data_IF_868392523667
#
_entry.id   IF_868392523667
#
_cell.length_a   1.000
_cell.length_b   1.000
_cell.length_c   1.000
_cell.angle_alpha   90.00
_cell.angle_beta   90.00
_cell.angle_gamma   90.00
#
_symmetry.space_group_name_H-M   'P 1'
#
loop_
_entity.id
_entity.type
_entity.pdbx_description
1 polymer ?
#
# COMPACT_ATOMS: atom_id res chain seq x y z
N UNK A 1 29.51 -23.12 16.21
CA UNK A 1 29.55 -22.19 17.04
C UNK A 1 28.36 -21.42 16.05
N UNK A 2 27.50 -20.49 16.64
CA UNK A 2 26.11 -20.01 16.31
C UNK A 2 26.51 -18.84 15.95
N UNK A 3 26.56 -18.42 14.65
CA UNK A 3 26.33 -17.09 14.33
C UNK A 3 24.52 -17.08 13.80
N UNK A 4 24.21 -16.71 14.92
CA UNK A 4 22.50 -16.06 15.16
C UNK A 4 22.46 -15.18 14.47
N UNK A 5 21.80 -14.86 13.03
CA UNK A 5 22.12 -13.53 12.56
C UNK A 5 21.15 -12.76 12.97
N UNK A 6 22.06 -12.00 13.64
CA UNK A 6 20.89 -10.74 14.08
C UNK A 6 20.31 -10.13 13.25
N UNK A 7 18.78 -9.90 13.42
CA UNK A 7 18.39 -9.42 12.17
C UNK A 7 18.93 -7.77 12.09
N UNK A 8 19.72 -7.72 11.03
CA UNK A 8 20.29 -5.79 10.46
C UNK A 8 18.78 -5.08 10.97
N UNK A 9 19.11 -3.66 11.39
CA UNK A 9 18.19 -2.66 11.83
C UNK A 9 17.88 -2.28 11.03
N UNK A 10 16.47 -2.65 10.62
CA UNK A 10 15.65 -1.93 8.97
C UNK A 10 16.24 -0.45 9.38
N UNK A 11 16.44 0.10 8.05
CA UNK A 11 16.81 1.67 7.52
C UNK A 11 15.57 2.39 8.14
N UNK A 12 15.06 3.16 8.69
CA UNK A 12 13.91 4.12 9.01
C UNK A 12 13.86 5.31 8.19
N UNK A 13 13.02 5.29 7.45
CA UNK A 13 12.49 6.36 5.92
C UNK A 13 11.48 6.91 6.68
N UNK A 14 11.64 8.18 7.24
CA UNK A 14 10.06 8.84 7.82
C UNK A 14 9.54 9.45 6.30
N UNK A 15 8.49 9.36 6.39
CA UNK A 15 7.62 10.44 5.61
C UNK A 15 6.34 11.60 5.79
N UNK A 16 6.29 12.93 5.67
CA UNK A 16 5.68 13.55 6.25
C UNK A 16 4.48 13.62 5.47
N UNK A 17 3.36 14.33 5.74
CA UNK A 17 2.32 14.41 5.23
C UNK A 17 1.97 15.58 3.70
N UNK A 18 3.01 16.59 3.92
CA UNK A 18 3.55 16.89 2.63
C UNK A 18 4.01 16.01 1.65
N UNK A 19 5.17 15.09 2.19
CA UNK A 19 5.80 14.29 1.26
C UNK A 19 4.83 13.25 0.70
N UNK A 20 3.70 12.36 1.44
CA UNK A 20 2.88 11.72 1.11
C UNK A 20 1.82 12.28 -0.01
N UNK A 21 1.66 13.65 0.47
CA UNK A 21 0.74 14.23 -0.75
C UNK A 21 1.13 14.36 -1.79
N UNK A 22 2.34 15.08 -2.08
CA UNK A 22 2.94 15.47 -3.04
C UNK A 22 3.52 13.95 -3.90
N UNK A 23 3.98 12.72 -3.43
CA UNK A 23 4.20 11.73 -3.70
C UNK A 23 2.54 11.14 -4.39
N UNK A 24 1.76 11.01 -3.71
CA UNK A 24 0.57 10.70 -4.21
C UNK A 24 -0.15 11.39 -5.75
N UNK A 25 0.52 12.59 -5.54
CA UNK A 25 -0.21 13.68 -6.69
C UNK A 25 0.94 13.30 -7.77
N UNK A 26 2.22 12.61 -7.42
CA UNK A 26 3.13 12.55 -8.61
C UNK A 26 2.66 11.00 -9.17
N UNK A 27 1.53 9.99 -8.43
CA UNK A 27 0.74 9.08 -8.31
C UNK A 27 0.09 9.44 -9.48
N UNK A 28 -0.94 10.51 -9.54
CA UNK A 28 -1.97 10.87 -10.03
C UNK A 28 -1.65 11.34 -11.66
N UNK A 29 -0.09 11.63 -11.58
CA UNK A 29 0.11 11.72 -12.85
C UNK A 29 0.57 11.20 -13.59
N UNK A 30 1.05 10.24 -12.92
CA UNK A 30 1.37 8.52 -14.19
C UNK A 30 0.09 8.21 -14.34
N UNK A 31 -0.94 8.32 -13.24
CA UNK A 31 -2.12 7.71 -13.88
C UNK A 31 -2.91 8.33 -14.98
N UNK A 32 -2.73 9.49 -15.10
CA UNK A 32 -3.49 10.34 -15.72
C UNK A 32 -3.89 9.71 -17.41
N UNK A 33 -2.68 9.55 -17.80
CA UNK A 33 -1.98 8.76 -19.25
C UNK A 33 -2.42 7.51 -19.28
N UNK A 34 -3.15 6.65 -18.34
CA UNK A 34 -3.18 5.67 -18.99
C UNK A 34 -4.84 5.14 -18.65
N UNK A 35 -5.46 6.00 -18.04
CA UNK A 35 -7.09 5.75 -17.88
C UNK A 35 -7.82 5.99 -19.52
N UNK A 36 -8.52 5.68 -19.69
CA UNK A 36 -9.39 6.23 -18.12
C UNK A 36 -10.21 4.68 -17.52
N UNK A 37 -10.40 5.19 -16.24
CA UNK A 37 -10.83 4.54 -15.02
C UNK A 37 -12.54 4.48 -14.97
N UNK A 38 -12.79 3.37 -13.94
CA UNK A 38 -14.48 3.23 -13.93
C UNK A 38 -14.32 3.56 -12.63
N UNK A 39 -13.03 3.39 -11.68
CA UNK A 39 -13.29 3.30 -10.11
C UNK A 39 -12.14 3.15 -9.76
N UNK A 40 -11.84 3.55 -8.09
CA UNK A 40 -11.08 3.32 -7.15
C UNK A 40 -11.24 2.62 -6.64
N UNK A 41 -10.18 1.30 -6.18
CA UNK A 41 -10.17 0.33 -4.75
C UNK A 41 -8.94 0.79 -3.88
N UNK A 42 -9.27 1.09 -2.76
CA UNK A 42 -8.29 1.65 -2.22
C UNK A 42 -7.98 0.41 -0.86
N UNK A 43 -6.86 -0.56 -0.90
CA UNK A 43 -6.61 -1.05 0.06
C UNK A 43 -6.41 -0.76 1.55
N UNK A 44 -7.22 -1.05 2.21
CA UNK A 44 -6.95 -0.48 3.77
C UNK A 44 -6.31 -1.28 4.35
N UNK A 45 -5.56 -0.32 5.49
CA UNK A 45 -6.06 1.00 5.78
C UNK A 45 -4.49 1.56 4.93
N UNK A 46 -3.98 1.09 4.54
CA UNK A 46 -2.88 2.13 4.29
C UNK A 46 -2.69 2.97 2.98
N UNK A 47 -3.81 2.25 1.76
CA UNK A 47 -3.95 2.67 0.60
C UNK A 47 -5.54 3.97 1.16
N UNK A 48 -5.78 4.27 1.81
CA UNK A 48 -6.85 5.05 2.00
C UNK A 48 -6.53 6.68 1.38
N UNK A 49 -5.65 7.17 2.33
CA UNK A 49 -4.96 8.36 1.80
C UNK A 49 -4.56 8.75 0.62
N UNK A 50 -3.82 8.02 0.72
CA UNK A 50 -3.68 8.29 -1.54
C UNK A 50 -4.26 8.03 -2.26
N UNK A 51 -5.63 6.93 -2.04
CA UNK A 51 -6.70 6.77 -2.83
C UNK A 51 -7.53 8.11 -2.54
N UNK A 52 -7.96 8.57 -1.63
CA UNK A 52 -8.76 10.05 -1.43
C UNK A 52 -7.96 11.24 -2.23
N UNK A 53 -6.43 11.03 -2.62
CA UNK A 53 -5.57 12.06 -2.66
C UNK A 53 -5.32 11.55 -4.71
N UNK A 54 -5.81 10.26 -4.70
CA UNK A 54 -5.93 10.33 -6.29
C UNK A 54 -6.77 10.63 -7.13
N UNK A 55 -7.96 10.03 -6.34
CA UNK A 55 -9.23 10.10 -6.53
C UNK A 55 -9.76 11.77 -6.59
N UNK A 56 -9.27 12.54 -5.64
CA UNK A 56 -9.20 13.81 -5.96
C UNK A 56 -8.54 14.66 -7.53
N UNK A 57 -7.38 14.06 -7.80
CA UNK A 57 -6.56 14.54 -8.77
C UNK A 57 -7.63 13.77 -10.19
N UNK A 58 -7.76 12.77 -10.20
CA UNK A 58 -8.10 12.31 -11.57
C UNK A 58 -9.99 12.81 -11.37
N UNK A 59 -9.81 13.52 -11.11
CA UNK A 59 -11.84 13.58 -10.89
C UNK A 59 -12.56 12.71 -10.67
N UNK A 60 -12.19 11.86 -9.80
CA UNK A 60 -12.75 10.19 -9.73
C UNK A 60 -13.61 10.59 -8.57
N UNK A 61 -15.55 9.97 -8.62
CA UNK A 61 -16.26 10.08 -7.37
C UNK A 61 -15.81 8.94 -6.92
N UNK A 62 -16.14 7.80 -7.75
CA UNK A 62 -16.18 6.29 -7.50
C UNK A 62 -15.14 5.59 -6.46
N UNK A 63 -15.00 5.61 -4.91
CA UNK A 63 -13.73 5.03 -4.32
C UNK A 63 -14.61 4.11 -3.66
N UNK A 64 -14.03 2.57 -4.05
CA UNK A 64 -14.56 1.74 -2.82
C UNK A 64 -13.58 0.98 -2.47
N UNK A 65 -13.69 0.44 -1.40
CA UNK A 65 -12.49 -0.50 -0.28
C UNK A 65 -12.25 -1.59 -0.49
N UNK A 66 -11.15 -2.50 -0.77
CA UNK A 66 -10.57 -3.83 -0.50
C UNK A 66 -10.17 -4.21 1.17
N UNK A 67 -9.97 -4.74 1.84
CA UNK A 67 -9.72 -4.85 3.10
C UNK A 67 -9.07 -6.76 3.04
N UNK A 68 -7.45 -6.55 3.76
CA UNK A 68 -7.20 -7.53 3.30
C UNK A 68 -5.77 -7.49 4.85
N UNK A 69 -6.17 -8.40 6.13
CA UNK A 69 -5.24 -8.46 6.64
C UNK A 69 -4.42 -9.22 6.85
N UNK A 70 -3.31 -9.19 7.40
CA UNK A 70 -2.24 -10.92 7.95
C UNK A 70 -3.03 -10.93 9.01
N UNK A 71 -2.53 -12.04 9.68
CA UNK A 71 -2.73 -13.08 10.68
C UNK A 71 -1.15 -13.40 11.02
N UNK A 72 -1.05 -12.83 12.17
CA UNK A 72 -0.01 -12.90 12.95
C UNK A 72 1.46 -13.82 12.79
N UNK A 73 2.48 -12.65 13.28
CA UNK A 73 3.73 -13.22 12.93
C UNK A 73 4.59 -14.25 13.48
N UNK A 74 3.58 -15.77 13.78
CA UNK A 74 3.98 -16.79 14.37
C UNK A 74 3.72 -17.93 13.02
N UNK A 75 2.13 -17.62 12.45
CA UNK A 75 1.88 -18.31 11.63
C UNK A 75 1.98 -17.91 9.91
N UNK A 76 2.80 -18.96 9.33
CA UNK A 76 3.49 -18.16 7.82
C UNK A 76 2.27 -17.65 7.14
N UNK A 77 2.34 -16.16 6.75
CA UNK A 77 1.74 -15.62 5.55
C UNK A 77 0.31 -15.86 5.27
N UNK A 78 -0.54 -16.04 6.30
CA UNK A 78 -1.67 -15.80 5.52
C UNK A 78 -2.34 -15.06 5.53
N UNK A 79 -3.09 -14.40 4.50
CA UNK A 79 -3.36 -13.17 4.21
C UNK A 79 -5.13 -13.82 3.80
N UNK A 80 -5.98 -12.88 4.87
CA UNK A 80 -7.25 -12.95 4.83
C UNK A 80 -7.59 -12.16 4.18
N UNK A 81 -8.66 -11.67 3.43
CA UNK A 81 -10.09 -10.43 2.85
C UNK A 81 -10.79 -10.88 3.73
N UNK A 82 -10.91 -9.87 4.35
CA UNK A 82 -11.82 -9.32 5.14
C UNK A 82 -13.30 -8.65 4.10
N UNK A 83 -12.61 -8.50 3.31
CA UNK A 83 -13.50 -7.24 2.42
C UNK A 83 -13.07 -7.53 1.10
N UNK A 84 -13.86 -8.05 0.12
CA UNK A 84 -13.50 -8.40 -1.15
C UNK A 84 -14.59 -7.17 -2.43
N UNK A 85 -13.57 -7.70 -3.65
CA UNK A 85 -15.00 -6.54 -5.27
C UNK A 85 -15.28 -7.72 -6.00
N UNK A 86 -16.05 -7.60 -6.08
CA UNK A 86 -17.01 -8.50 -7.01
C UNK A 86 -16.62 -7.81 -8.44
N UNK A 87 -16.33 -8.95 -9.46
CA UNK A 87 -16.02 -8.98 -10.85
C UNK A 87 -14.29 -9.52 -11.19
N UNK A 88 -13.96 -9.32 -12.21
CA UNK A 88 -12.58 -9.20 -12.08
C UNK A 88 -11.44 -7.96 -12.02
N UNK A 89 -11.63 -7.44 -11.49
CA UNK A 89 -11.35 -5.83 -11.58
C UNK A 89 -10.93 -4.78 -12.81
N UNK A 90 -11.85 -5.17 -14.17
CA UNK A 90 -11.46 -4.50 -15.56
C UNK A 90 -12.20 -2.80 -15.40
N UNK A 91 -11.15 -2.11 -15.74
CA UNK A 91 -11.19 -0.38 -15.68
C UNK A 91 -11.09 0.10 -14.13
N UNK A 92 -11.35 -0.82 -13.23
CA UNK A 92 -10.78 -0.83 -11.68
C UNK A 92 -9.25 -0.44 -11.85
N UNK A 93 -8.75 0.88 -10.88
CA UNK A 93 -7.39 1.40 -10.13
C UNK A 93 -7.74 0.89 -9.00
N UNK A 94 -6.56 0.34 -8.41
CA UNK A 94 -6.14 -0.53 -7.18
C UNK A 94 -4.95 0.56 -7.10
N UNK A 95 -5.49 1.39 -5.65
CA UNK A 95 -4.03 1.86 -4.74
C UNK A 95 -3.92 1.30 -3.14
N UNK A 96 -2.73 1.57 -3.03
CA UNK A 96 -2.25 1.13 -1.76
C UNK A 96 -1.25 2.57 -1.44
N UNK A 97 0.14 2.16 -0.54
CA UNK A 97 0.32 3.14 0.26
C UNK A 97 2.12 2.40 -0.12
N UNK A 98 2.27 1.00 -0.28
CA UNK A 98 3.41 0.32 -0.54
C UNK A 98 3.41 -1.20 -0.68
N UNK A 99 4.19 -1.43 -1.78
CA UNK A 99 4.35 -2.86 -2.14
C UNK A 99 5.86 -3.25 -1.39
N UNK A 100 5.61 -4.09 -0.38
CA UNK A 100 6.77 -4.93 0.64
C UNK A 100 7.43 -5.86 -0.92
N UNK A 101 7.02 -6.99 0.56
CA UNK A 101 7.40 -8.90 -0.17
C UNK A 101 6.45 -8.91 -1.28
N UNK A 102 5.33 -8.22 -1.38
CA UNK A 102 4.40 -8.59 -2.40
C UNK A 102 3.01 -9.29 -2.04
N UNK A 103 3.43 -9.97 -0.71
CA UNK A 103 2.32 -10.94 -0.09
C UNK A 103 0.45 -10.55 -0.55
N UNK A 104 0.29 -9.07 0.15
CA UNK A 104 -0.76 -8.97 -0.09
C UNK A 104 -1.71 -8.31 -1.48
N UNK A 105 -0.05 -7.90 -2.33
CA UNK A 105 -0.22 -7.62 -3.67
C UNK A 105 -0.62 -8.99 -4.82
N UNK A 106 -0.40 -10.38 -4.40
CA UNK A 106 -0.67 -11.76 -5.01
C UNK A 106 -1.99 -11.63 -4.73
N UNK A 107 -2.59 -11.74 -3.64
CA UNK A 107 -4.21 -11.72 -2.74
C UNK A 107 -4.84 -11.00 -3.71
N UNK A 108 -4.61 -10.02 -3.99
CA UNK A 108 -5.41 -8.56 -5.09
C UNK A 108 -5.40 -8.90 -6.26
N UNK A 109 -4.05 -9.30 -6.61
CA UNK A 109 -3.75 -9.81 -8.50
C UNK A 109 -4.54 -11.00 -8.49
N UNK A 110 -4.79 -12.38 -7.61
CA UNK A 110 -5.47 -13.72 -7.63
C UNK A 110 -7.21 -12.81 -7.50
N UNK A 111 -7.61 -11.26 -6.87
CA UNK A 111 -8.82 -11.41 -6.84
C UNK A 111 -9.68 -10.37 -7.71
N UNK A 112 -8.78 -9.30 -8.48
CA UNK A 112 -8.41 -8.49 -9.23
C UNK A 112 -7.56 -8.50 -10.36
N UNK A 113 -7.23 -9.78 -11.46
CA UNK A 113 -6.41 -9.58 -12.39
C UNK A 113 -6.12 -9.23 -13.38
N UNK A 114 -7.66 -8.20 -13.63
CA UNK A 114 -7.20 -7.20 -14.74
C UNK A 114 -7.33 -5.51 -14.02
N UNK A 115 -7.21 -5.71 -12.96
CA UNK A 115 -6.99 -4.12 -12.26
C UNK A 115 -5.73 -3.52 -12.49
N UNK A 116 -5.82 -2.42 -13.16
CA UNK A 116 -4.67 -1.74 -12.66
C UNK A 116 -4.07 -1.68 -11.22
N UNK A 117 -2.87 -2.00 -10.59
CA UNK A 117 -2.50 -1.95 -9.37
C UNK A 117 -1.04 -0.80 -9.45
N UNK A 118 -1.48 0.45 -8.86
CA UNK A 118 -0.52 1.22 -8.45
C UNK A 118 -0.59 1.58 -6.73
N UNK A 119 1.49 2.14 -6.19
CA UNK A 119 1.28 1.98 -4.90
C UNK A 119 2.24 3.47 -5.12
N UNK A 120 1.95 4.24 -3.64
CA UNK A 120 3.06 5.05 -3.78
C UNK A 120 4.59 4.77 -3.79
N UNK A 121 4.83 3.65 -3.19
CA UNK A 121 6.07 3.55 -2.80
C UNK A 121 6.28 1.90 -3.13
N UNK A 122 7.46 1.28 -3.46
CA UNK A 122 7.44 0.11 -3.85
C UNK A 122 8.81 -0.56 -3.31
N UNK A 123 8.92 -1.63 -3.03
CA UNK A 123 10.32 -2.50 -2.47
C UNK A 123 10.65 -3.45 -3.68
N UNK A 124 11.79 -3.99 -4.43
CA UNK A 124 11.88 -4.56 -5.05
C UNK A 124 11.52 -5.78 -4.97
N UNK A 125 11.00 -6.50 -3.87
CA UNK A 125 10.71 -7.95 -3.96
C UNK A 125 9.53 -8.00 -4.02
N UNK A 126 8.36 -6.37 -3.80
CA UNK A 126 7.31 -6.54 -4.05
C UNK A 126 7.02 -5.91 -5.53
N UNK A 127 7.70 -4.84 -6.07
CA UNK A 127 7.81 -4.32 -7.18
C UNK A 127 7.14 -4.89 -8.69
N UNK A 128 7.49 -6.27 -8.95
CA UNK A 128 6.85 -6.89 -10.11
C UNK A 128 5.29 -7.25 -9.80
N UNK A 129 5.05 -6.77 -8.73
CA UNK A 129 3.30 -7.25 -8.72
C UNK A 129 2.63 -5.79 -8.97
N UNK A 130 3.23 -4.93 -9.30
CA UNK A 130 2.40 -3.24 -9.25
C UNK A 130 2.88 -2.90 -10.73
N UNK A 131 1.73 -2.07 -11.15
CA UNK A 131 1.69 -1.80 -12.36
C UNK A 131 2.58 -0.45 -12.71
N UNK A 132 2.01 0.51 -11.76
CA UNK A 132 2.68 1.64 -11.55
C UNK A 132 3.00 2.16 -9.87
N UNK A 133 4.14 3.40 -9.47
CA UNK A 133 4.46 3.54 -8.34
C UNK A 133 5.31 4.93 -8.65
N UNK A 134 5.66 5.33 -7.61
CA UNK A 134 6.23 6.86 -7.26
C UNK A 134 7.96 6.29 -7.18
N UNK A 135 8.48 5.87 -6.00
CA UNK A 135 9.24 5.60 -5.26
C UNK A 135 10.06 4.51 -5.16
N UNK A 136 10.64 3.82 -5.48
CA UNK A 136 11.45 2.53 -4.76
C UNK A 136 12.26 2.68 -3.62
N UNK A 137 12.07 2.20 -2.71
CA UNK A 137 12.81 2.26 -1.25
C UNK A 137 13.70 1.06 -1.21
N UNK A 138 14.64 1.07 -0.42
CA UNK A 138 15.14 -0.82 -0.64
C UNK A 138 14.56 -1.62 0.28
N UNK A 139 15.17 -2.89 -0.27
CA UNK A 139 13.76 -4.04 0.47
C UNK A 139 14.04 -3.78 2.68
N UNK A 140 15.07 -3.44 2.88
CA UNK A 140 15.95 -3.42 4.48
C UNK A 140 15.44 -1.83 4.90
N UNK A 141 14.47 -1.13 4.00
CA UNK A 141 13.66 0.12 4.71
C UNK A 141 12.68 -0.32 5.54
N UNK A 142 12.61 0.20 6.64
CA UNK A 142 11.24 0.73 7.21
C UNK A 142 10.38 1.71 6.89
N UNK A 143 9.33 2.16 5.91
CA UNK A 143 8.63 3.35 6.12
C UNK A 143 7.82 3.45 7.19
N UNK A 144 8.24 4.69 8.06
CA UNK A 144 7.01 5.41 8.62
C UNK A 144 6.24 6.41 7.79
N UNK A 145 5.32 6.00 7.97
CA UNK A 145 3.91 7.19 7.11
C UNK A 145 3.46 8.25 8.22
N UNK A 146 2.95 9.26 7.97
CA UNK A 146 2.58 9.91 8.73
C UNK A 146 1.55 9.86 9.97
N UNK A 147 0.93 8.68 9.25
CA UNK A 147 -0.20 8.00 10.44
C UNK A 147 0.36 7.31 11.52
N UNK A 148 2.06 6.59 11.30
CA UNK A 148 2.46 6.03 12.38
C UNK A 148 3.21 6.64 13.33
N UNK A 149 3.33 7.82 13.31
CA UNK A 149 4.57 9.41 14.25
C UNK A 149 3.68 9.89 14.41
N UNK A 150 4.35 10.66 15.50
CA UNK A 150 4.46 11.98 16.77
C UNK A 150 4.86 11.81 17.82
N UNK A 151 6.12 12.60 17.77
CA UNK A 151 7.37 12.63 16.51
C UNK A 151 8.17 11.47 16.57
N UNK A 152 7.78 9.94 17.14
CA UNK A 152 8.47 8.97 16.85
C UNK A 152 7.47 8.09 16.86
N UNK A 153 7.33 6.60 16.69
CA UNK A 153 6.52 5.77 16.40
C UNK A 153 5.50 5.82 17.30
N UNK A 154 4.08 6.06 17.12
CA UNK A 154 3.60 6.28 17.83
C UNK A 154 2.34 5.04 17.67
N UNK A 155 1.95 4.12 19.13
CA UNK A 155 1.01 2.48 18.50
C UNK A 155 -0.21 3.21 18.61
N UNK A 156 -1.33 2.46 17.91
CA UNK A 156 -2.86 3.17 17.93
C UNK A 156 -3.25 3.20 19.41
N UNK A 157 -3.97 4.42 20.03
CA UNK A 157 -4.64 4.39 21.20
C UNK A 157 -5.53 3.55 21.69
N UNK A 158 -5.85 2.58 20.82
CA UNK A 158 -6.90 1.53 21.42
C UNK A 158 -5.60 0.61 22.15
N UNK A 159 -4.24 0.20 21.63
CA UNK A 159 -3.32 -0.54 21.98
C UNK A 159 -2.58 -0.15 23.41
N UNK A 160 -2.70 1.72 23.61
CA UNK A 160 -1.85 1.57 24.75
C UNK A 160 -3.06 1.61 25.74
N UNK A 161 -4.62 1.30 26.52
CA UNK A 161 -5.36 1.00 27.04
C UNK A 161 -5.40 -0.59 27.56
N UNK A 162 -4.33 -1.13 27.09
CA UNK A 162 -4.32 -2.79 27.48
C UNK A 162 -3.40 -3.13 28.34
#
# INVERSE_FOLDING_TARGET
MNDATQPHPLKNFPVSWEELHRHSKALAWRLLELGPWSGIVAVTRGGLVPAAIVARELDMRLVDTLCVASYDHQTQGRIKVLKGIAGDGEGLLIIDDLVDTGDTARVVREMLPKAHFATVYAKPAGRPLVDTFVTEVSQDTWILFPWDIEPQFAPPLASARR
#
